data_IF_493542162497
#
_entry.id   IF_493542162497
#
_cell.length_a   1.000
_cell.length_b   1.000
_cell.length_c   1.000
_cell.angle_alpha   90.00
_cell.angle_beta   90.00
_cell.angle_gamma   90.00
#
_symmetry.space_group_name_H-M   'P 1'
#
loop_
_entity.id
_entity.type
_entity.pdbx_description
1 polymer ?
#
# COMPACT_ATOMS: atom_id res chain seq x y z
N UNK A 1 -18.05 -36.45 -8.39
CA UNK A 1 -17.78 -34.55 -7.99
C UNK A 1 -16.47 -34.44 -8.61
N UNK A 2 -16.31 -33.57 -9.22
CA UNK A 2 -14.77 -33.20 -10.07
C UNK A 2 -14.40 -31.88 -9.35
N UNK A 3 -13.41 -32.57 -8.83
CA UNK A 3 -12.55 -31.55 -8.48
C UNK A 3 -11.33 -30.93 -9.60
N UNK A 4 -12.14 -29.52 -10.01
CA UNK A 4 -10.81 -28.82 -10.96
C UNK A 4 -9.84 -28.52 -10.48
N UNK A 5 -8.76 -29.40 -10.87
CA UNK A 5 -7.32 -28.65 -10.09
C UNK A 5 -7.11 -26.98 -10.72
N UNK A 6 -6.83 -26.50 -9.58
CA UNK A 6 -6.41 -25.40 -9.74
C UNK A 6 -5.37 -24.95 -11.21
N UNK A 7 -6.17 -24.26 -12.07
CA UNK A 7 -5.08 -24.08 -13.22
C UNK A 7 -3.93 -23.26 -12.82
N UNK A 8 -2.79 -23.51 -13.48
CA UNK A 8 -1.34 -22.97 -13.04
C UNK A 8 -1.39 -21.83 -13.10
N UNK A 9 -1.01 -20.85 -12.10
CA UNK A 9 -1.38 -19.27 -12.28
C UNK A 9 -0.24 -19.52 -13.16
N UNK A 10 -0.08 -17.85 -13.95
CA UNK A 10 0.51 -17.21 -15.09
C UNK A 10 1.94 -16.81 -14.08
N UNK A 11 2.97 -16.55 -14.86
CA UNK A 11 4.33 -17.17 -14.11
C UNK A 11 4.44 -15.77 -13.49
N UNK A 12 3.93 -13.72 -14.31
CA UNK A 12 3.61 -12.86 -13.52
C UNK A 12 3.11 -13.15 -11.79
N UNK A 13 1.93 -13.52 -12.24
CA UNK A 13 1.00 -14.02 -10.75
C UNK A 13 1.72 -15.00 -9.89
N UNK A 14 2.27 -15.72 -10.06
CA UNK A 14 3.14 -16.73 -9.30
C UNK A 14 4.08 -15.78 -8.72
N UNK A 15 5.16 -15.43 -9.63
CA UNK A 15 6.10 -14.17 -8.59
C UNK A 15 5.25 -13.01 -8.03
N UNK A 16 4.49 -12.43 -8.11
CA UNK A 16 3.47 -11.63 -7.38
C UNK A 16 3.71 -12.35 -5.89
N UNK A 17 2.77 -13.01 -6.08
CA UNK A 17 2.10 -14.05 -5.18
C UNK A 17 3.48 -14.74 -3.90
N UNK A 18 4.62 -14.60 -4.68
CA UNK A 18 6.07 -14.74 -3.77
C UNK A 18 6.55 -13.52 -3.48
N UNK A 19 6.34 -12.59 -3.91
CA UNK A 19 6.94 -11.30 -3.40
C UNK A 19 6.05 -10.83 -2.37
N UNK A 20 4.59 -10.83 -2.29
CA UNK A 20 3.16 -10.99 -0.75
C UNK A 20 3.85 -11.73 -0.03
N UNK A 21 4.62 -12.33 0.20
CA UNK A 21 4.88 -13.22 1.06
C UNK A 21 3.71 -14.30 1.61
N UNK A 22 4.08 -14.29 3.23
CA UNK A 22 3.29 -15.40 4.22
C UNK A 22 2.68 -14.34 5.00
N UNK A 23 2.87 -12.92 4.67
CA UNK A 23 1.72 -12.07 5.72
C UNK A 23 0.42 -12.02 5.32
N UNK A 24 0.06 -11.30 5.90
CA UNK A 24 -1.62 -10.32 5.64
C UNK A 24 -1.55 -9.16 4.54
N UNK A 25 -1.78 -8.61 3.65
CA UNK A 25 -1.62 -8.14 3.13
C UNK A 25 -2.90 -6.87 3.03
N UNK A 26 -2.99 -5.73 2.98
CA UNK A 26 -3.99 -4.89 3.04
C UNK A 26 -3.99 -4.26 2.00
N UNK A 27 -4.41 -4.60 0.88
CA UNK A 27 -4.20 -2.99 -0.42
C UNK A 27 -5.74 -2.25 -0.47
N UNK A 28 -5.21 -0.98 -0.66
CA UNK A 28 -6.15 0.32 -0.89
C UNK A 28 -5.52 0.83 -2.48
N UNK A 29 -6.41 1.01 -3.38
CA UNK A 29 -5.99 0.97 -4.79
C UNK A 29 -6.81 2.17 -5.37
N UNK A 30 -6.35 3.44 -5.63
CA UNK A 30 -6.88 4.53 -6.13
C UNK A 30 -6.18 5.61 -6.64
N UNK A 31 -7.36 6.45 -7.53
CA UNK A 31 -6.20 7.86 -7.57
C UNK A 31 -5.89 8.56 -6.42
N UNK A 32 -4.68 8.92 -6.44
CA UNK A 32 -3.58 9.99 -5.70
C UNK A 32 -4.74 11.58 -5.47
N UNK A 33 -5.63 11.20 -4.86
CA UNK A 33 -6.62 12.88 -4.71
C UNK A 33 -6.87 13.22 -3.18
N UNK A 34 -6.65 14.33 -2.77
CA UNK A 34 -6.62 15.36 -1.66
C UNK A 34 -8.28 15.10 -0.92
N UNK A 35 -9.38 14.53 -1.76
CA UNK A 35 -10.70 14.27 -1.08
C UNK A 35 -11.02 13.03 -0.69
N UNK A 36 -10.16 12.34 -1.11
CA UNK A 36 -10.06 10.52 -0.48
C UNK A 36 -9.84 10.27 0.80
N UNK A 37 -9.08 11.08 2.36
CA UNK A 37 -9.17 10.81 3.51
C UNK A 37 -7.53 9.81 3.25
N UNK A 38 -6.73 10.29 2.24
CA UNK A 38 -5.77 9.01 2.19
C UNK A 38 -4.32 9.16 3.53
N UNK A 39 -4.57 10.35 3.96
CA UNK A 39 -3.60 10.63 5.23
C UNK A 39 -4.29 9.93 5.75
N UNK A 40 -5.57 9.83 6.29
CA UNK A 40 -6.04 9.67 7.55
C UNK A 40 -5.81 8.00 7.72
N UNK A 41 -6.48 7.49 6.93
CA UNK A 41 -5.98 5.53 6.17
C UNK A 41 -4.78 5.44 6.90
N UNK A 42 -3.79 5.87 6.74
CA UNK A 42 -1.98 5.89 6.91
C UNK A 42 -1.63 6.26 9.18
N UNK A 43 -3.00 7.01 9.00
CA UNK A 43 -2.88 7.37 10.87
C UNK A 43 -3.78 6.18 11.34
N UNK A 44 -4.95 5.43 10.89
CA UNK A 44 -5.88 4.38 11.03
C UNK A 44 -5.25 2.93 10.90
N UNK A 45 -3.88 2.77 10.23
CA UNK A 45 -3.07 1.79 10.37
C UNK A 45 -2.34 1.81 11.48
N UNK A 46 -1.62 2.93 11.52
CA UNK A 46 -1.06 3.44 12.78
C UNK A 46 -1.67 2.95 14.20
N UNK A 47 -2.82 3.67 13.87
CA UNK A 47 -3.38 3.37 15.25
C UNK A 47 -3.89 1.91 15.57
N UNK A 48 -3.92 1.18 14.20
CA UNK A 48 -4.30 -0.19 14.54
C UNK A 48 -2.91 -0.57 14.87
N UNK A 49 -1.77 -0.61 14.64
CA UNK A 49 -0.45 -1.03 15.08
C UNK A 49 0.04 -0.95 16.28
N UNK A 50 -0.71 0.57 16.95
CA UNK A 50 -0.48 0.62 18.42
C UNK A 50 -1.12 0.09 18.92
N UNK A 51 -2.51 -0.08 18.65
CA UNK A 51 -3.89 -1.14 19.63
C UNK A 51 -3.42 -2.62 19.58
N UNK A 52 -3.06 -2.85 18.43
CA UNK A 52 -2.67 -4.15 18.54
C UNK A 52 -1.20 -4.90 18.25
N UNK A 53 -0.60 -4.63 18.51
CA UNK A 53 1.14 -4.85 18.26
C UNK A 53 1.59 -5.97 17.80
N UNK A 54 0.37 -7.44 18.73
CA UNK A 54 0.41 -8.34 17.43
C UNK A 54 0.25 -8.50 15.77
N UNK A 55 0.26 -7.39 15.79
CA UNK A 55 0.12 -7.38 14.08
C UNK A 55 1.48 -6.98 13.37
N UNK A 56 2.47 -6.44 14.50
CA UNK A 56 3.42 -6.17 13.83
C UNK A 56 4.41 -6.74 12.93
N UNK A 57 5.09 -6.84 11.87
CA UNK A 57 5.46 -7.84 11.10
C UNK A 57 4.43 -8.59 10.46
N UNK A 58 3.72 -9.03 11.00
CA UNK A 58 2.82 -9.92 10.42
C UNK A 58 1.32 -9.36 9.12
N UNK A 59 1.60 -7.96 9.31
CA UNK A 59 0.60 -7.45 8.44
C UNK A 59 1.18 -6.57 7.97
N UNK A 60 1.21 -6.13 6.07
CA UNK A 60 1.45 -5.75 5.52
C UNK A 60 0.44 -4.23 4.76
N UNK A 61 0.23 -3.32 4.55
CA UNK A 61 -0.53 -2.44 3.96
C UNK A 61 0.48 -1.96 2.80
N UNK A 62 -0.29 -1.87 1.62
CA UNK A 62 0.20 -1.03 0.39
C UNK A 62 -1.00 -0.56 -0.15
N UNK A 63 -0.26 0.90 -0.35
CA UNK A 63 -1.17 2.03 -0.91
C UNK A 63 -0.56 1.88 -2.77
N UNK A 64 -1.53 1.85 -3.50
CA UNK A 64 -1.45 1.78 -5.05
C UNK A 64 -1.81 3.24 -5.23
N UNK A 65 -1.31 4.47 -5.59
CA UNK A 65 -2.15 5.46 -5.82
C UNK A 65 -1.46 6.22 -7.20
N UNK A 66 -1.90 5.53 -8.13
CA UNK A 66 -2.08 6.48 -9.62
C UNK A 66 -2.10 7.79 -9.60
N UNK A 67 -0.49 8.33 -10.10
CA UNK A 67 -0.65 9.49 -9.67
C UNK A 67 -1.58 10.75 -10.88
N UNK A 68 -2.06 11.52 -10.91
CA UNK A 68 -3.32 12.58 -11.36
C UNK A 68 -2.84 14.24 -11.59
N UNK A 69 -2.50 14.62 -12.47
CA UNK A 69 -2.33 16.30 -12.38
C UNK A 69 -1.03 16.37 -11.93
N UNK A 70 0.02 16.20 -12.14
CA UNK A 70 1.04 16.19 -11.22
C UNK A 70 1.51 17.56 -10.87
N UNK A 71 1.02 18.52 -11.96
CA UNK A 71 1.43 19.85 -12.00
C UNK A 71 0.68 20.92 -11.61
N UNK A 72 -0.29 19.88 -10.43
CA UNK A 72 -1.29 21.07 -9.46
C UNK A 72 -0.52 20.92 -8.01
N UNK A 73 -0.18 21.90 -7.08
CA UNK A 73 0.15 22.19 -6.50
C UNK A 73 -0.57 20.83 -5.01
N UNK A 74 -1.82 20.79 -5.09
CA UNK A 74 -2.59 20.35 -3.96
C UNK A 74 -2.07 18.52 -4.23
N UNK A 75 -1.88 18.43 -5.55
CA UNK A 75 -1.58 17.14 -5.89
C UNK A 75 -0.15 16.42 -5.05
N UNK A 76 0.93 17.41 -5.47
CA UNK A 76 2.16 17.20 -4.84
C UNK A 76 2.36 17.51 -3.70
N UNK A 77 1.54 18.27 -2.94
CA UNK A 77 1.49 18.41 -0.75
C UNK A 77 0.75 17.07 -0.08
N UNK A 78 -0.29 16.44 -1.11
CA UNK A 78 -0.70 15.09 -0.39
C UNK A 78 0.66 13.83 -0.60
N UNK A 79 1.00 13.70 -2.40
CA UNK A 79 2.21 12.96 -2.44
C UNK A 79 3.23 13.12 -1.80
N UNK A 80 3.32 13.99 -1.13
CA UNK A 80 5.13 14.61 0.25
C UNK A 80 4.46 14.25 1.65
N UNK A 81 3.08 14.42 1.49
CA UNK A 81 2.47 14.21 2.81
C UNK A 81 2.27 12.64 3.29
N UNK A 82 1.69 11.69 2.21
CA UNK A 82 1.65 10.25 2.31
C UNK A 82 3.22 9.66 2.12
N UNK A 83 4.25 9.84 1.61
CA UNK A 83 5.45 9.65 1.71
C UNK A 83 6.19 9.74 2.67
N UNK A 84 6.15 11.25 3.09
CA UNK A 84 6.53 11.45 5.15
C UNK A 84 5.70 10.76 5.88
N UNK A 85 4.55 10.11 5.92
CA UNK A 85 3.61 9.52 6.99
C UNK A 85 4.01 8.36 6.64
N UNK A 86 4.34 7.27 5.52
CA UNK A 86 4.90 6.25 5.21
C UNK A 86 6.53 5.89 5.96
N UNK A 87 6.97 7.03 5.52
CA UNK A 87 8.51 7.02 6.11
C UNK A 87 8.29 7.03 7.52
N UNK A 88 7.62 8.17 8.77
CA UNK A 88 7.36 7.85 9.83
C UNK A 88 7.32 6.70 10.64
N UNK A 89 5.88 6.18 10.01
CA UNK A 89 5.42 4.60 10.38
C UNK A 89 6.21 3.56 10.47
N UNK A 90 6.85 3.56 9.21
CA UNK A 90 8.05 2.39 9.17
C UNK A 90 9.09 2.61 10.30
N UNK A 91 9.92 3.78 10.27
CA UNK A 91 10.56 4.07 11.24
C UNK A 91 10.19 3.75 12.86
N UNK A 92 8.87 4.07 12.96
CA UNK A 92 8.06 4.05 14.58
C UNK A 92 8.13 2.22 14.60
N UNK A 93 7.52 1.59 13.48
CA UNK A 93 7.43 0.02 14.01
C UNK A 93 7.83 -0.70 13.55
N UNK A 94 9.13 -0.95 12.96
CA UNK A 94 9.91 -1.50 12.06
C UNK A 94 9.92 -3.40 12.74
N UNK A 95 9.61 -4.61 12.30
CA UNK A 95 9.13 -4.62 10.86
C UNK A 95 8.53 -4.25 10.29
N UNK A 96 7.55 -3.36 10.51
CA UNK A 96 6.20 -2.75 10.07
C UNK A 96 6.36 -2.38 8.35
N UNK A 97 4.92 -3.31 7.34
CA UNK A 97 5.41 -3.21 5.59
C UNK A 97 4.38 -1.82 5.33
N UNK A 98 4.35 -0.69 5.53
CA UNK A 98 3.79 0.17 5.01
C UNK A 98 4.28 0.91 3.70
N UNK A 99 3.68 -0.12 2.28
CA UNK A 99 4.52 0.19 1.09
C UNK A 99 3.50 1.33 0.81
N UNK A 100 3.97 2.72 0.14
CA UNK A 100 3.59 3.50 -0.77
C UNK A 100 3.90 3.07 -2.44
N UNK A 101 3.03 2.87 -3.24
CA UNK A 101 3.73 2.91 -4.71
C UNK A 101 2.57 3.71 -5.17
N UNK A 102 3.37 4.96 -5.40
CA UNK A 102 2.92 5.85 -6.17
C UNK A 102 3.29 5.16 -7.57
N UNK A 103 2.57 5.04 -8.36
CA UNK A 103 2.58 4.67 -10.04
C UNK A 103 2.41 6.22 -10.99
N UNK A 104 3.60 6.64 -11.28
CA UNK A 104 3.54 7.30 -12.02
C UNK A 104 3.45 7.34 -13.14
N UNK A 105 2.30 8.17 -14.28
CA UNK A 105 1.72 8.42 -15.31
C UNK A 105 2.90 7.77 -16.59
N UNK A 106 2.56 6.74 -17.65
CA UNK A 106 3.03 6.42 -18.00
C UNK A 106 3.37 8.09 -19.04
N UNK A 107 4.90 8.88 -18.91
CA UNK A 107 4.91 9.65 -19.58
C UNK A 107 4.87 9.63 -21.29
N UNK A 108 3.91 9.92 -22.07
CA UNK A 108 3.70 9.71 -23.20
C UNK A 108 4.41 10.23 -23.95
#
# INVERSE_FOLDING_TARGET
MSSSRPKALPARLAQLKAELGRVQNIFSVERLDYSKGLPERFLAFETLLEKYPEHIGKIRYTQIAPTSRGDVQAYQDIRHQLETESGRINGKFWPAWLDTTLLSQPTF
#
